data_IF_263382035325
#
_entry.id   IF_263382035325
#
_cell.length_a   1.000
_cell.length_b   1.000
_cell.length_c   1.000
_cell.angle_alpha   90.00
_cell.angle_beta   90.00
_cell.angle_gamma   90.00
#
_symmetry.space_group_name_H-M   'P 1'
#
loop_
_entity.id
_entity.type
_entity.pdbx_description
1 polymer ?
#
# COMPACT_ATOMS: atom_id res chain seq x y z
N UNK A 1 1.60 25.49 -16.05
CA UNK A 1 0.14 23.96 -15.57
C UNK A 1 0.79 23.26 -16.56
N UNK A 2 1.56 22.20 -15.59
CA UNK A 2 1.94 21.03 -16.59
C UNK A 2 0.93 19.82 -17.21
N UNK A 3 0.67 20.16 -18.42
CA UNK A 3 -0.47 19.68 -19.31
C UNK A 3 0.57 17.97 -19.54
N UNK A 4 -0.76 17.19 -18.35
CA UNK A 4 -0.40 15.81 -18.78
C UNK A 4 -1.26 15.02 -19.49
N UNK A 5 -2.05 15.46 -20.30
CA UNK A 5 -3.21 15.05 -21.10
C UNK A 5 -2.55 14.78 -23.19
N UNK A 6 -1.42 14.68 -22.76
CA UNK A 6 -1.19 14.06 -23.81
C UNK A 6 -1.65 13.38 -24.82
N UNK A 7 -2.45 13.19 -25.93
CA UNK A 7 -2.95 12.57 -26.80
C UNK A 7 -4.42 11.97 -26.72
N UNK A 8 -5.31 12.62 -25.92
CA UNK A 8 -6.64 11.86 -25.62
C UNK A 8 -7.42 12.59 -25.95
N UNK A 9 -7.85 12.83 -27.19
CA UNK A 9 -8.78 14.47 -27.63
C UNK A 9 -10.74 13.84 -27.07
N UNK A 10 -10.28 12.74 -27.35
CA UNK A 10 -12.32 12.45 -26.80
C UNK A 10 -12.15 11.11 -25.58
N UNK A 11 -11.13 10.34 -24.75
CA UNK A 11 -11.55 9.97 -23.85
C UNK A 11 -11.46 10.25 -22.20
N UNK A 12 -11.28 9.25 -21.63
CA UNK A 12 -11.52 9.85 -19.81
C UNK A 12 -10.06 10.55 -19.94
N UNK A 13 -10.39 12.05 -19.60
CA UNK A 13 -9.14 12.82 -19.40
C UNK A 13 -8.28 12.58 -18.12
N UNK A 14 -8.21 11.64 -17.95
CA UNK A 14 -7.23 11.64 -16.90
C UNK A 14 -5.81 11.13 -17.13
N UNK A 15 -4.96 12.45 -16.25
CA UNK A 15 -3.82 12.47 -16.53
C UNK A 15 -3.32 11.10 -15.58
N UNK A 16 -1.99 11.06 -16.39
CA UNK A 16 -1.40 9.98 -16.20
C UNK A 16 -0.84 10.02 -14.78
N UNK A 17 -0.45 10.50 -13.81
CA UNK A 17 0.00 10.86 -12.51
C UNK A 17 -1.24 9.69 -11.27
N UNK A 18 -2.42 9.83 -11.94
CA UNK A 18 -3.80 9.23 -11.49
C UNK A 18 -3.52 7.93 -12.04
N UNK A 19 -3.37 7.29 -12.32
CA UNK A 19 -3.38 5.78 -13.05
C UNK A 19 -1.95 4.99 -12.15
N UNK A 20 -0.62 6.38 -12.42
CA UNK A 20 0.54 5.46 -11.34
C UNK A 20 0.02 5.51 -9.96
N UNK A 21 -0.25 6.56 -9.76
CA UNK A 21 -0.89 6.62 -8.05
C UNK A 21 -1.59 5.28 -7.57
N UNK A 22 -2.67 4.98 -8.29
CA UNK A 22 -3.65 3.88 -8.10
C UNK A 22 -2.62 2.41 -8.59
N UNK A 23 -2.01 2.23 -9.34
CA UNK A 23 -1.05 1.52 -9.16
C UNK A 23 -0.20 0.98 -8.09
N UNK A 24 0.85 2.32 -7.74
CA UNK A 24 1.86 2.38 -6.34
C UNK A 24 0.87 1.92 -5.28
N UNK A 25 -0.61 2.42 -5.32
CA UNK A 25 -1.22 2.39 -3.81
C UNK A 25 -1.75 0.84 -3.93
N UNK A 26 -2.33 0.24 -4.99
CA UNK A 26 -1.90 -1.61 -5.05
C UNK A 26 -1.23 -1.69 -4.40
N UNK A 27 0.22 -1.82 -5.07
CA UNK A 27 1.13 -2.54 -4.87
C UNK A 27 1.29 -2.34 -3.23
N UNK A 28 1.43 -0.80 -2.39
CA UNK A 28 1.62 -0.79 -1.36
C UNK A 28 0.68 -1.65 -0.21
N UNK A 29 -0.56 -1.65 -0.67
CA UNK A 29 -1.83 -2.30 0.50
C UNK A 29 -1.57 -4.08 -0.14
N UNK A 30 -0.99 -4.14 -1.22
CA UNK A 30 -1.14 -5.74 -1.41
C UNK A 30 -0.19 -6.32 -0.95
N UNK A 31 0.92 -5.68 -0.98
CA UNK A 31 2.45 -6.24 0.00
C UNK A 31 2.20 -6.18 1.16
N UNK A 32 1.71 -5.15 2.55
CA UNK A 32 1.61 -5.61 3.18
C UNK A 32 0.53 -5.87 4.11
N UNK A 33 -0.28 -6.37 3.07
CA UNK A 33 -1.58 -7.69 3.52
C UNK A 33 -0.95 -8.97 3.17
N UNK A 34 -0.75 -9.09 2.47
CA UNK A 34 -0.32 -10.48 1.96
C UNK A 34 1.41 -11.11 2.94
N UNK A 35 1.99 -10.04 3.58
CA UNK A 35 2.87 -10.20 4.70
C UNK A 35 2.26 -10.41 5.92
N UNK A 36 1.60 -9.41 6.36
CA UNK A 36 0.26 -9.70 7.55
C UNK A 36 -0.28 -10.86 7.48
N UNK A 37 -0.84 -11.49 6.49
CA UNK A 37 -1.39 -12.61 6.32
C UNK A 37 -0.63 -13.91 6.26
N UNK A 38 0.72 -13.67 5.52
CA UNK A 38 1.69 -14.95 6.13
C UNK A 38 1.91 -15.08 7.57
N UNK A 39 2.46 -13.86 7.93
CA UNK A 39 2.78 -13.97 9.50
C UNK A 39 1.33 -14.26 10.78
N UNK A 40 0.11 -13.89 10.30
CA UNK A 40 -0.76 -14.21 11.26
C UNK A 40 -0.79 -15.87 10.85
N UNK A 41 -0.87 -16.18 9.86
CA UNK A 41 -1.44 -17.80 9.31
C UNK A 41 -0.14 -18.63 9.78
N UNK A 42 0.98 -18.40 10.22
CA UNK A 42 2.29 -18.91 10.30
C UNK A 42 2.38 -19.31 12.24
N UNK A 43 1.60 -18.06 12.97
CA UNK A 43 1.54 -17.82 14.13
C UNK A 43 3.10 -17.01 14.34
N UNK A 44 3.79 -16.54 13.51
CA UNK A 44 5.12 -16.42 13.99
C UNK A 44 4.89 -14.72 13.74
N UNK A 45 5.56 -13.75 15.28
CA UNK A 45 5.09 -12.55 15.26
C UNK A 45 6.40 -11.85 15.50
N UNK A 46 7.80 -12.54 14.76
CA UNK A 46 8.67 -12.42 14.53
C UNK A 46 9.10 -11.27 13.38
N UNK A 47 10.26 -10.92 13.50
CA UNK A 47 10.36 -9.50 12.02
C UNK A 47 11.12 -10.71 11.05
N UNK A 48 10.55 -11.72 10.18
CA UNK A 48 10.46 -12.01 8.99
C UNK A 48 11.59 -11.26 7.64
N UNK A 49 12.12 -11.97 7.04
CA UNK A 49 12.39 -11.28 5.71
C UNK A 49 11.77 -10.38 5.06
N UNK A 50 10.61 -10.99 4.97
CA UNK A 50 9.31 -10.66 3.91
C UNK A 50 8.53 -9.80 4.17
N UNK A 51 8.31 -10.09 5.92
CA UNK A 51 7.58 -8.83 6.70
C UNK A 51 8.68 -7.20 6.36
N UNK A 52 10.04 -7.22 7.04
CA UNK A 52 10.51 -6.05 6.36
C UNK A 52 10.56 -5.38 5.13
N UNK A 53 11.00 -6.35 3.84
CA UNK A 53 10.68 -5.73 2.78
C UNK A 53 9.43 -5.59 2.21
N UNK A 54 7.95 -6.33 2.78
CA UNK A 54 7.10 -6.04 2.42
C UNK A 54 6.21 -4.45 3.01
N UNK A 55 6.65 -4.30 3.96
CA UNK A 55 6.12 -2.94 5.35
C UNK A 55 7.50 -1.81 4.14
N UNK A 56 8.58 -1.88 4.01
CA UNK A 56 9.69 -1.15 3.24
C UNK A 56 9.04 -0.61 1.90
N UNK A 57 9.02 -1.20 0.96
CA UNK A 57 8.43 -1.61 -0.51
C UNK A 57 6.97 -0.78 -0.38
N UNK A 58 6.02 -0.96 0.48
CA UNK A 58 4.59 -0.28 0.89
C UNK A 58 5.10 1.08 1.43
N UNK A 59 6.19 1.00 2.11
CA UNK A 59 5.74 2.75 2.92
C UNK A 59 6.25 3.55 1.39
N UNK A 60 7.57 3.04 0.62
CA UNK A 60 8.27 3.84 -0.60
C UNK A 60 7.32 3.84 -1.47
N UNK A 61 6.09 2.99 -1.82
CA UNK A 61 5.09 3.22 -2.90
C UNK A 61 4.20 4.00 -2.61
N UNK A 62 3.34 3.70 -1.35
CA UNK A 62 2.43 4.55 -1.36
C UNK A 62 3.13 6.32 -1.08
N UNK A 63 3.92 6.60 -0.22
CA UNK A 63 4.61 7.82 -0.04
C UNK A 63 4.95 8.29 -2.12
N UNK A 64 5.53 7.46 -2.76
CA UNK A 64 6.10 8.13 -4.28
C UNK A 64 4.18 8.63 -4.74
N UNK A 65 3.16 7.51 -4.00
CA UNK A 65 2.19 7.36 -5.09
C UNK A 65 1.10 8.81 -4.37
N UNK A 66 1.85 9.31 -2.68
CA UNK A 66 1.11 10.35 -2.71
C UNK A 66 1.71 11.47 -2.99
N UNK A 67 2.60 11.50 -3.71
CA UNK A 67 3.76 12.70 -4.79
C UNK A 67 2.74 12.78 -6.31
N UNK A 68 2.78 11.62 -6.52
CA UNK A 68 2.04 11.35 -8.10
C UNK A 68 0.64 12.21 -7.87
N UNK A 69 0.23 11.92 -6.80
CA UNK A 69 -1.22 12.85 -6.42
C UNK A 69 -1.22 14.44 -6.17
N UNK A 70 -0.59 14.73 -5.42
CA UNK A 70 -0.32 15.45 -4.83
C UNK A 70 0.25 16.80 -6.31
N UNK A 71 0.83 16.32 -7.25
CA UNK A 71 1.47 16.86 -8.27
C UNK A 71 0.34 17.02 -9.40
N UNK A 72 -0.98 16.40 -9.12
CA UNK A 72 -1.93 15.89 -10.43
C UNK A 72 -3.03 17.50 -9.65
N UNK A 73 -2.70 17.95 -8.43
CA UNK A 73 -3.74 18.68 -8.17
C UNK A 73 -3.20 20.34 -8.90
N UNK A 74 -4.03 20.93 -9.07
CA UNK A 74 -4.54 22.23 -10.09
C UNK A 74 -3.38 23.23 -9.22
N UNK A 75 -3.85 22.86 -7.63
CA UNK A 75 -3.08 23.75 -6.78
C UNK A 75 -2.19 23.18 -5.95
N UNK A 76 -1.18 22.71 -5.78
CA UNK A 76 -0.30 21.25 -4.82
C UNK A 76 -0.13 22.12 -3.55
N UNK A 77 0.02 23.37 -3.46
CA UNK A 77 0.39 24.01 -2.03
C UNK A 77 -0.92 24.16 -1.39
N UNK A 78 -2.86 23.91 -1.78
CA UNK A 78 -3.37 23.98 -0.83
C UNK A 78 -3.85 22.51 -0.76
N UNK A 79 -3.29 21.09 -1.01
CA UNK A 79 -3.44 20.02 -0.60
C UNK A 79 -4.12 19.89 1.10
N UNK A 80 -3.98 20.74 1.64
CA UNK A 80 -4.29 20.53 3.19
C UNK A 80 -5.81 20.88 3.01
N UNK A 81 -6.29 21.64 1.96
CA UNK A 81 -7.75 22.20 1.76
C UNK A 81 -8.97 20.83 2.35
N UNK A 82 -8.36 19.48 1.44
CA UNK A 82 -9.12 18.78 0.98
C UNK A 82 -9.10 18.22 2.23
N UNK A 83 -8.06 18.06 2.96
CA UNK A 83 -8.77 17.74 4.78
C UNK A 83 -9.12 18.24 5.44
N UNK A 84 -9.95 19.85 5.37
CA UNK A 84 -10.22 20.63 6.13
C UNK A 84 -12.03 20.55 5.99
N UNK A 85 -11.80 20.64 4.62
CA UNK A 85 -13.33 20.57 3.66
C UNK A 85 -13.79 19.37 3.93
N UNK A 86 -13.61 18.06 4.63
CA UNK A 86 -14.25 16.86 4.17
C UNK A 86 -15.69 17.25 3.78
N UNK A 87 -15.64 15.91 2.77
CA UNK A 87 -17.16 15.88 2.62
C UNK A 87 -17.37 14.66 2.37
N UNK A 88 -17.99 13.82 3.57
CA UNK A 88 -18.38 12.25 3.47
C UNK A 88 -18.76 11.22 2.33
N UNK A 89 -19.46 12.50 1.74
CA UNK A 89 -20.42 12.04 0.37
C UNK A 89 -19.51 11.45 -0.87
N UNK A 90 -18.38 12.06 -0.46
CA UNK A 90 -17.36 12.30 -2.10
C UNK A 90 -16.23 10.71 -1.55
N UNK A 91 -16.59 9.93 -2.41
CA UNK A 91 -15.54 8.35 -2.58
C UNK A 91 -13.87 9.08 -2.27
N UNK A 92 -14.01 10.35 -3.11
CA UNK A 92 -12.30 10.66 -3.56
C UNK A 92 -12.11 11.21 -1.45
N UNK A 93 -12.82 12.16 -1.00
CA UNK A 93 -12.87 12.54 0.41
C UNK A 93 -12.64 11.07 1.99
N UNK A 94 -13.39 10.12 1.42
CA UNK A 94 -12.71 9.08 2.15
C UNK A 94 -11.59 8.07 1.88
N UNK A 95 -11.11 8.30 0.66
CA UNK A 95 -10.08 7.41 0.08
C UNK A 95 -9.21 8.40 0.72
N UNK A 96 -8.91 9.34 0.83
CA UNK A 96 -8.20 10.98 1.22
C UNK A 96 -7.89 10.43 2.71
N UNK A 97 -8.69 9.74 3.66
CA UNK A 97 -8.73 10.23 5.13
C UNK A 97 -8.49 8.49 5.54
N UNK A 98 -8.77 7.76 4.25
CA UNK A 98 -7.61 6.56 4.70
C UNK A 98 -6.43 6.39 4.22
N UNK A 99 -6.22 6.88 3.47
CA UNK A 99 -4.51 7.26 3.41
C UNK A 99 -3.87 8.08 4.19
N UNK A 100 -4.31 8.94 4.91
CA UNK A 100 -4.33 9.99 6.55
C UNK A 100 -4.13 9.07 7.20
N UNK A 101 -4.96 8.03 7.94
CA UNK A 101 -4.28 7.01 9.10
C UNK A 101 -2.95 5.93 8.17
N UNK A 102 -3.54 5.45 7.01
CA UNK A 102 -2.91 4.12 6.64
C UNK A 102 -1.34 4.31 6.20
N UNK A 103 -0.93 5.81 5.96
CA UNK A 103 0.26 6.38 5.49
C UNK A 103 1.46 6.04 6.87
N UNK A 104 0.96 7.01 8.13
CA UNK A 104 1.90 6.66 9.48
C UNK A 104 1.56 5.42 10.36
N UNK A 105 0.37 4.49 10.17
CA UNK A 105 0.45 3.59 10.53
C UNK A 105 1.11 2.33 9.98
N UNK A 106 1.34 2.25 8.23
CA UNK A 106 2.46 1.68 7.66
C UNK A 106 4.29 1.69 8.02
N UNK A 107 4.18 3.41 8.66
CA UNK A 107 5.48 3.95 9.01
C UNK A 107 6.34 3.52 10.08
N UNK A 108 4.63 3.45 11.34
CA UNK A 108 5.17 2.77 12.45
C UNK A 108 5.14 1.10 12.35
N UNK A 109 4.35 0.60 11.39
CA UNK A 109 4.62 -1.31 11.07
C UNK A 109 6.43 -1.03 10.52
N UNK A 110 6.74 -0.42 9.82
CA UNK A 110 7.94 -0.64 9.19
C UNK A 110 8.92 -0.24 10.12
N UNK A 111 8.81 0.61 11.04
CA UNK A 111 9.95 0.60 12.04
C UNK A 111 9.87 -0.31 13.03
N UNK A 112 8.54 -0.79 12.99
CA UNK A 112 8.94 -2.01 14.26
C UNK A 112 9.42 -2.75 13.85
N UNK A 113 9.14 -3.67 12.13
CA UNK A 113 9.72 -4.38 11.79
C UNK A 113 11.04 -4.32 11.47
N UNK A 114 11.61 -3.14 11.19
CA UNK A 114 12.93 -2.73 10.94
C UNK A 114 13.62 -2.06 12.18
N UNK A 115 13.11 -2.73 13.53
CA UNK A 115 14.14 -1.99 14.55
C UNK A 115 15.08 -2.77 15.01
N UNK A 116 16.10 -3.55 14.48
CA UNK A 116 16.80 -4.05 14.67
C UNK A 116 18.17 -3.61 13.75
N UNK A 117 17.53 -2.95 12.61
CA UNK A 117 18.48 -2.50 11.34
C UNK A 117 18.29 -1.15 11.98
N UNK A 118 17.48 -0.17 12.85
CA UNK A 118 17.33 1.04 12.88
C UNK A 118 18.12 1.23 14.42
N UNK A 119 18.11 0.24 15.27
CA UNK A 119 18.59 0.41 16.48
C UNK A 119 20.47 0.27 16.29
N UNK A 120 20.65 -1.28 15.17
CA UNK A 120 22.16 -0.62 15.02
C UNK A 120 22.93 0.60 14.54
N UNK A 121 21.96 1.75 14.28
CA UNK A 121 22.61 3.21 13.90
C UNK A 121 22.65 3.72 15.13
N UNK A 122 23.64 4.28 15.72
CA UNK A 122 23.74 5.08 16.28
C UNK A 122 23.14 6.26 16.83
N UNK A 123 22.75 7.05 15.81
CA UNK A 123 21.88 7.99 15.80
C UNK A 123 20.95 8.03 15.70
N UNK A 124 19.69 6.89 15.81
CA UNK A 124 18.89 6.30 15.51
C UNK A 124 18.08 5.96 16.97
N UNK A 125 19.13 5.91 17.63
CA UNK A 125 18.51 4.71 19.26
C UNK A 125 17.37 5.37 20.74
N UNK A 126 17.70 7.19 19.78
CA UNK A 126 16.58 7.36 20.35
C UNK A 126 15.39 7.31 20.10
N UNK A 127 14.95 6.92 18.95
CA UNK A 127 13.35 6.40 18.89
C UNK A 127 13.03 4.72 19.03
N UNK A 128 14.06 3.76 20.04
CA UNK A 128 13.95 2.75 20.24
C UNK A 128 13.05 2.59 21.67
N UNK A 129 12.51 3.59 22.69
CA UNK A 129 11.49 3.50 23.58
C UNK A 129 10.58 3.54 22.44
N UNK A 130 10.38 4.49 21.82
CA UNK A 130 9.02 4.81 20.85
C UNK A 130 8.30 2.92 20.16
N UNK A 131 9.43 2.82 19.67
CA UNK A 131 8.90 1.57 18.71
C UNK A 131 9.09 0.71 19.44
N UNK A 132 9.45 0.51 21.09
CA UNK A 132 9.37 -0.65 21.93
C UNK A 132 8.05 -0.60 22.34
N UNK A 133 7.25 0.77 22.38
CA UNK A 133 6.18 1.08 22.96
C UNK A 133 5.00 0.35 21.78
N UNK A 134 4.97 0.68 20.75
CA UNK A 134 4.13 -0.10 19.25
C UNK A 134 4.24 -1.06 19.52
N UNK A 135 5.37 -1.96 19.48
CA UNK A 135 6.30 -3.03 19.11
C UNK A 135 4.91 -4.02 20.29
N UNK A 136 4.68 -3.50 21.49
CA UNK A 136 3.51 -4.39 22.58
C UNK A 136 2.53 -4.25 21.62
N UNK A 137 1.92 -3.30 21.36
CA UNK A 137 0.31 -3.39 20.52
C UNK A 137 0.59 -3.88 19.21
N UNK A 138 1.87 -4.87 18.44
CA UNK A 138 1.71 -5.41 17.17
C UNK A 138 0.93 -5.72 16.75
N UNK A 139 0.25 -6.53 17.42
CA UNK A 139 -1.04 -7.63 16.87
C UNK A 139 -2.17 -6.60 16.61
N UNK A 140 -2.73 -5.65 17.21
CA UNK A 140 -3.50 -4.74 17.02
C UNK A 140 -2.94 -4.34 15.86
N UNK A 141 -2.04 -3.79 15.87
CA UNK A 141 -1.63 -2.75 14.55
C UNK A 141 -1.69 -3.78 13.54
N UNK A 142 -1.00 -4.84 13.21
CA UNK A 142 -1.32 -5.51 12.00
C UNK A 142 -2.48 -5.84 11.80
N UNK A 143 -3.81 -6.35 12.35
CA UNK A 143 -5.23 -6.59 11.95
C UNK A 143 -5.29 -4.47 11.59
N UNK A 144 -5.28 -3.59 12.17
CA UNK A 144 -5.10 -2.68 12.12
C UNK A 144 -4.94 -2.13 10.42
N UNK A 145 -3.97 -2.24 10.12
CA UNK A 145 -3.16 -2.29 8.88
C UNK A 145 -3.53 -2.98 7.88
N UNK A 146 -3.73 -4.24 8.23
CA UNK A 146 -4.31 -5.22 6.92
C UNK A 146 -5.82 -4.60 6.63
N UNK A 147 -6.57 -4.10 7.69
CA UNK A 147 -7.83 -3.94 7.21
C UNK A 147 -7.95 -2.47 5.96
N UNK A 148 -6.90 -1.75 6.75
CA UNK A 148 -6.78 -0.14 5.65
C UNK A 148 -6.04 -0.81 4.45
N UNK A 149 -5.13 -1.83 4.41
CA UNK A 149 -4.20 -2.48 3.25
C UNK A 149 -5.41 -2.27 2.09
N UNK A 150 -6.09 -3.60 2.47
CA UNK A 150 -7.35 -3.83 1.89
C UNK A 150 -8.38 -3.07 1.53
N UNK A 151 -8.72 -1.84 2.67
CA UNK A 151 -9.65 -0.89 2.05
C UNK A 151 -8.87 0.40 1.00
N UNK A 152 -7.71 -0.09 0.78
CA UNK A 152 -6.91 1.19 -0.24
C UNK A 152 -7.13 0.36 -1.30
N UNK A 153 -6.54 -1.01 -1.20
CA UNK A 153 -6.42 -2.12 -2.50
C UNK A 153 -7.80 -1.50 -3.70
N UNK A 154 -9.13 -1.81 -2.42
CA UNK A 154 -10.51 -1.78 -2.71
C UNK A 154 -10.85 -0.57 -3.35
N UNK A 155 -10.59 0.87 -2.97
CA UNK A 155 -10.65 2.25 -2.84
C UNK A 155 -10.03 2.56 -3.96
N UNK A 156 -8.76 1.64 -4.60
CA UNK A 156 -8.77 2.43 -5.95
C UNK A 156 -9.72 1.40 -7.11
N UNK A 157 -10.23 0.55 -7.01
CA UNK A 157 -11.28 0.07 -7.93
C UNK A 157 -12.70 0.45 -7.69
N UNK A 158 -13.15 1.13 -6.89
CA UNK A 158 -14.07 1.68 -6.15
C UNK A 158 -14.34 3.62 -7.01
N UNK A 159 -12.58 3.95 -7.16
CA UNK A 159 -12.44 5.17 -7.88
C UNK A 159 -13.10 5.27 -9.59
N UNK A 160 -12.28 4.06 -9.92
CA UNK A 160 -12.55 3.82 -11.14
C UNK A 160 -13.92 3.09 -11.46
N UNK A 161 -14.66 2.54 -10.84
CA UNK A 161 -16.01 1.79 -11.02
C UNK A 161 -17.00 3.42 -10.62
N UNK A 162 -17.15 4.09 -10.26
CA UNK A 162 -17.42 5.46 -9.73
C UNK A 162 -17.73 6.25 -10.93
N UNK A 163 -17.15 5.73 -12.00
CA UNK A 163 -17.11 6.76 -13.78
C UNK A 163 -17.94 6.55 -13.91
N UNK A 164 -19.32 6.72 -13.61
CA UNK A 164 -20.59 6.47 -14.43
C UNK A 164 -20.97 6.69 -15.96
N UNK A 165 -20.02 7.47 -16.60
CA UNK A 165 -19.86 8.15 -18.14
C UNK A 165 -19.36 6.91 -18.75
N UNK A 166 -18.69 5.86 -18.29
CA UNK A 166 -18.38 4.63 -18.89
C UNK A 166 -19.17 3.20 -18.55
N UNK A 167 -20.08 2.83 -19.11
CA UNK A 167 -20.90 1.72 -18.26
C UNK A 167 -19.92 -0.09 -18.54
N UNK A 168 -18.61 -0.04 -19.13
CA UNK A 168 -17.69 -1.06 -19.16
C UNK A 168 -16.75 -1.29 -17.78
N UNK A 169 -16.87 0.21 -17.33
CA UNK A 169 -15.68 0.31 -16.02
C UNK A 169 -16.75 0.44 -14.67
N UNK A 170 -17.78 0.68 -14.99
CA UNK A 170 -18.89 1.24 -14.07
C UNK A 170 -19.55 -0.64 -13.51
N UNK A 171 -18.97 -1.01 -12.69
CA UNK A 171 -19.13 -2.83 -12.49
C UNK A 171 -18.40 -2.74 -11.30
N UNK A 172 -19.27 -4.15 -10.33
CA UNK A 172 -18.95 -4.38 -8.97
C UNK A 172 -17.84 -4.97 -8.86
N UNK A 173 -17.37 -5.55 -9.98
CA UNK A 173 -16.11 -6.98 -9.68
C UNK A 173 -14.88 -5.61 -9.60
N UNK A 174 -14.91 -4.63 -10.50
CA UNK A 174 -13.95 -3.99 -10.42
C UNK A 174 -12.84 -3.98 -9.61
N UNK A 175 -13.75 -3.72 -8.10
CA UNK A 175 -12.95 -3.28 -7.06
C UNK A 175 -12.01 -4.62 -6.81
N UNK A 176 -12.96 -5.94 -6.60
CA UNK A 176 -12.22 -7.05 -6.50
C UNK A 176 -11.08 -7.65 -7.04
N UNK A 177 -11.60 -6.77 -8.75
CA UNK A 177 -10.15 -7.19 -9.54
C UNK A 177 -8.73 -6.29 -9.06
N UNK A 178 -8.88 -5.05 -8.80
CA UNK A 178 -8.04 -4.41 -8.01
C UNK A 178 -7.41 -5.17 -6.84
N UNK A 179 -8.05 -5.42 -5.52
CA UNK A 179 -7.57 -5.77 -4.69
C UNK A 179 -6.70 -7.01 -5.44
N UNK A 180 -7.13 -8.77 -6.21
CA UNK A 180 -7.01 -9.82 -6.61
C UNK A 180 -5.01 -8.88 -7.12
N UNK A 181 -5.32 -8.03 -8.25
CA UNK A 181 -4.14 -7.83 -8.76
C UNK A 181 -2.93 -6.75 -8.29
N UNK A 182 -3.45 -6.39 -7.13
CA UNK A 182 -2.72 -5.53 -5.90
C UNK A 182 -2.29 -6.61 -5.04
N UNK A 183 -2.48 -7.34 -4.75
CA UNK A 183 -2.31 -8.69 -3.87
C UNK A 183 -1.01 -9.01 -4.59
N UNK A 184 -1.47 -9.74 -6.07
CA UNK A 184 -0.13 -10.09 -6.72
C UNK A 184 1.21 -9.66 -7.05
N UNK A 185 0.51 -8.06 -7.53
CA UNK A 185 1.40 -7.24 -7.64
C UNK A 185 2.54 -6.96 -6.10
N UNK A 186 1.63 -6.82 -5.24
CA UNK A 186 2.50 -7.02 -3.89
C UNK A 186 3.21 -7.61 -3.48
N UNK A 187 3.22 -9.18 -3.48
CA UNK A 187 3.69 -10.06 -3.67
C UNK A 187 4.98 -10.67 -4.32
N UNK A 188 4.77 -9.81 -6.21
CA UNK A 188 5.86 -10.08 -6.52
C UNK A 188 6.72 -9.46 -6.28
N UNK A 189 6.71 -7.83 -5.79
CA UNK A 189 7.27 -6.78 -5.32
C UNK A 189 8.34 -7.28 -4.32
N UNK A 190 7.19 -7.92 -3.11
CA UNK A 190 7.98 -8.34 -1.80
C UNK A 190 8.72 -9.50 -1.83
N UNK A 191 8.80 -10.12 -2.94
CA UNK A 191 9.61 -11.35 -3.12
C UNK A 191 11.14 -10.89 -3.87
N UNK A 192 10.82 -10.04 -4.46
CA UNK A 192 12.39 -9.30 -5.46
C UNK A 192 12.85 -8.58 -4.35
N UNK A 193 12.35 -7.64 -3.65
CA UNK A 193 12.80 -6.73 -2.42
C UNK A 193 13.07 -7.52 -1.37
N UNK A 194 12.89 -8.94 -0.82
CA UNK A 194 13.20 -9.90 0.42
C UNK A 194 14.49 -10.43 -0.62
N UNK A 195 14.77 -10.99 -1.60
CA UNK A 195 16.01 -11.91 -2.41
C UNK A 195 16.86 -10.97 -2.35
N UNK A 196 16.64 -9.67 -3.00
CA UNK A 196 17.40 -8.63 -3.09
C UNK A 196 18.18 -7.52 -1.73
N UNK A 197 17.33 -7.21 -0.99
CA UNK A 197 17.86 -6.39 -0.37
C UNK A 197 18.31 -7.26 1.29
N UNK A 198 17.33 -8.41 1.68
CA UNK A 198 17.22 -9.10 3.15
C UNK A 198 18.07 -10.52 2.85
N UNK A 199 18.23 -10.93 1.05
CA UNK A 199 19.62 -11.93 1.23
C UNK A 199 18.75 -13.57 1.31
N UNK A 200 17.22 -12.95 1.34
CA UNK A 200 16.44 -14.51 1.84
C UNK A 200 16.47 -15.45 0.63
N UNK A 201 17.09 -16.68 0.92
CA UNK A 201 17.37 -18.17 -0.14
C UNK A 201 15.72 -18.15 -1.01
N UNK A 202 16.33 -18.03 -2.44
CA UNK A 202 15.34 -18.08 -3.59
C UNK A 202 14.20 -19.50 -3.04
N UNK A 203 14.62 -20.37 -2.29
CA UNK A 203 14.40 -21.98 -1.78
C UNK A 203 14.32 -21.68 -0.61
N UNK A 204 13.74 -20.87 0.04
CA UNK A 204 13.76 -20.87 1.64
C UNK A 204 12.26 -20.81 1.42
N UNK A 205 11.85 -21.17 2.97
CA UNK A 205 10.62 -22.19 3.22
C UNK A 205 9.57 -20.64 2.85
N UNK A 206 10.27 -19.53 3.20
CA UNK A 206 9.36 -18.44 3.28
C UNK A 206 8.99 -17.95 1.96
N UNK A 207 9.87 -17.70 1.13
CA UNK A 207 9.47 -17.61 0.07
C UNK A 207 8.89 -18.90 -0.59
N UNK A 208 8.89 -19.99 -0.32
CA UNK A 208 7.95 -21.31 -0.76
C UNK A 208 6.19 -20.74 -0.30
N UNK A 209 6.25 -20.36 0.91
CA UNK A 209 4.58 -19.92 0.89
C UNK A 209 4.40 -18.47 0.55
N UNK A 210 5.08 -17.77 0.34
CA UNK A 210 4.52 -16.58 -0.30
C UNK A 210 4.21 -17.07 -2.30
N UNK A 211 4.70 -17.93 -2.67
CA UNK A 211 4.41 -18.63 -3.56
C UNK A 211 3.08 -19.53 -3.54
N UNK A 212 3.41 -20.08 -2.38
CA UNK A 212 1.81 -21.14 -2.59
C UNK A 212 0.15 -19.92 -2.08
N UNK A 213 0.94 -18.68 -1.66
CA UNK A 213 -0.47 -17.87 -1.65
C UNK A 213 -0.99 -17.16 -3.09
N UNK A 214 -0.19 -16.95 -4.41
CA UNK A 214 -0.24 -16.44 -5.35
C UNK A 214 -1.10 -17.58 -5.75
N UNK A 215 -1.11 -18.25 -5.74
CA UNK A 215 -1.91 -19.63 -6.56
C UNK A 215 -3.33 -19.25 -7.18
N UNK A 216 -3.68 -19.37 -5.76
CA UNK A 216 -5.71 -18.82 -5.50
C UNK A 216 -5.78 -17.66 -6.05
N UNK A 217 -5.14 -16.79 -6.15
CA UNK A 217 -5.08 -15.30 -6.25
C UNK A 217 -4.71 -15.05 -7.59
N UNK A 218 -3.98 -15.94 -8.76
CA UNK A 218 -4.42 -16.59 -10.13
C UNK A 218 -4.96 -17.11 -10.81
N UNK A 219 -5.73 -17.73 -10.13
CA UNK A 219 -6.64 -18.90 -10.51
C UNK A 219 -8.16 -18.42 -10.34
N UNK A 220 -8.60 -17.33 -9.82
CA UNK A 220 -9.71 -16.61 -9.80
C UNK A 220 -9.78 -15.38 -9.97
#
# INVERSE_FOLDING_TARGET
MLDFTIGLTEGVAWPWPIAVYLFLAGISGGAVAVAICVNLFRGVHLNTPIMKAATLIGFITIVLGMICLVLDLTNPLFFWRILVYYNPTSVMSIGVMALLFYIPLVFVLMCVALQQEITSVSWLKWLDPIISFFAKFRVALDWIVLILAIAICAYTGFLISALIRFPLINTAVLPALFVASGFSAGCAATKVLAAWLFGADRHGSDLHVLHAAEWPIMAG
#
